data_IF_062731663615
#
_entry.id   IF_062731663615
#
_cell.length_a   1.000
_cell.length_b   1.000
_cell.length_c   1.000
_cell.angle_alpha   90.00
_cell.angle_beta   90.00
_cell.angle_gamma   90.00
#
_symmetry.space_group_name_H-M   'P 1'
#
loop_
_entity.id
_entity.type
_entity.pdbx_description
1 polymer ?
#
# COMPACT_ATOMS: atom_id res chain seq x y z
N UNK A 1 -67.78 22.39 5.09
CA UNK A 1 -66.03 23.17 5.67
C UNK A 1 -65.52 22.21 6.41
N UNK A 2 -65.29 21.26 6.83
CA UNK A 2 -64.25 20.41 7.89
C UNK A 2 -63.87 19.49 6.95
N UNK A 3 -64.37 18.89 6.07
CA UNK A 3 -63.23 17.91 4.97
C UNK A 3 -62.41 18.83 4.66
N UNK A 4 -62.74 20.07 4.05
CA UNK A 4 -61.69 21.08 3.43
C UNK A 4 -60.87 20.92 3.79
N UNK A 5 -60.66 21.17 5.14
CA UNK A 5 -59.92 22.09 6.16
C UNK A 5 -59.00 21.19 6.41
N UNK A 6 -59.11 19.63 6.61
CA UNK A 6 -58.62 18.66 7.01
C UNK A 6 -57.58 17.96 5.60
N UNK A 7 -58.18 18.49 4.52
CA UNK A 7 -57.34 17.92 3.30
C UNK A 7 -56.33 19.26 2.77
N UNK A 8 -56.79 20.03 3.45
CA UNK A 8 -55.51 21.31 3.34
C UNK A 8 -54.16 21.00 4.76
N UNK A 9 -54.82 20.97 5.87
CA UNK A 9 -54.04 20.37 6.84
C UNK A 9 -52.97 18.99 6.70
N UNK A 10 -53.46 17.95 5.88
CA UNK A 10 -52.40 17.00 5.15
C UNK A 10 -51.56 17.89 4.25
N UNK A 11 -51.77 18.56 2.91
CA UNK A 11 -51.25 18.86 1.82
C UNK A 11 -50.22 19.71 2.96
N UNK A 12 -50.19 20.47 3.66
CA UNK A 12 -49.87 21.30 4.17
C UNK A 12 -48.83 20.69 5.27
N UNK A 13 -48.71 19.34 5.87
CA UNK A 13 -47.79 18.26 6.85
C UNK A 13 -47.10 17.58 5.82
N UNK A 14 -47.73 17.37 4.65
CA UNK A 14 -47.10 16.48 3.16
C UNK A 14 -45.74 17.72 2.96
N UNK A 15 -46.23 18.68 2.83
CA UNK A 15 -45.21 19.80 2.03
C UNK A 15 -44.29 19.96 2.98
N UNK A 16 -44.24 20.38 4.57
CA UNK A 16 -43.68 20.27 5.59
C UNK A 16 -42.41 19.14 5.68
N UNK A 17 -42.58 18.00 5.32
CA UNK A 17 -42.00 16.37 5.46
C UNK A 17 -41.07 16.09 4.40
N UNK A 18 -41.58 16.52 3.09
CA UNK A 18 -40.93 16.85 2.07
C UNK A 18 -39.69 18.03 2.20
N UNK A 19 -39.81 19.33 2.94
CA UNK A 19 -39.47 19.81 2.52
C UNK A 19 -37.75 19.77 3.89
N UNK A 20 -38.17 19.03 4.91
CA UNK A 20 -37.37 18.98 5.63
C UNK A 20 -36.48 17.61 5.26
N UNK A 21 -37.07 16.46 4.57
CA UNK A 21 -36.27 15.52 3.64
C UNK A 21 -35.68 16.27 2.59
N UNK A 22 -35.59 17.25 1.81
CA UNK A 22 -34.76 18.11 1.08
C UNK A 22 -33.70 18.63 1.40
N UNK A 23 -33.64 19.40 2.63
CA UNK A 23 -32.97 19.86 3.57
C UNK A 23 -31.91 19.14 4.20
N UNK A 24 -32.28 17.96 4.77
CA UNK A 24 -31.42 17.09 5.55
C UNK A 24 -30.94 16.11 4.17
N UNK A 25 -31.40 15.93 2.99
CA UNK A 25 -30.26 15.12 1.96
C UNK A 25 -29.33 16.54 1.50
N UNK A 26 -29.78 17.79 1.49
CA UNK A 26 -28.63 18.97 0.83
C UNK A 26 -27.91 18.61 1.79
N UNK A 27 -27.96 18.68 3.60
CA UNK A 27 -26.68 18.68 4.91
C UNK A 27 -26.30 17.76 4.52
N UNK A 28 -26.65 16.23 4.22
CA UNK A 28 -25.45 15.47 3.85
C UNK A 28 -24.54 15.37 3.44
N UNK A 29 -25.03 15.79 1.63
CA UNK A 29 -24.05 16.52 0.78
C UNK A 29 -22.85 17.09 1.08
N UNK A 30 -23.50 18.23 1.64
CA UNK A 30 -22.83 19.37 1.76
C UNK A 30 -21.80 18.66 3.24
N UNK A 31 -22.00 18.01 4.31
CA UNK A 31 -20.97 17.57 4.87
C UNK A 31 -19.90 16.54 4.07
N UNK A 32 -20.63 15.52 3.19
CA UNK A 32 -19.60 14.74 2.65
C UNK A 32 -18.52 15.79 0.96
N UNK A 33 -19.05 16.86 1.15
CA UNK A 33 -18.17 17.98 0.34
C UNK A 33 -17.11 18.15 0.95
N UNK A 34 -17.11 18.50 2.61
CA UNK A 34 -16.79 18.85 3.30
C UNK A 34 -15.59 18.55 3.96
N UNK A 35 -16.47 17.42 3.81
CA UNK A 35 -14.83 16.19 4.34
C UNK A 35 -13.72 15.68 2.94
N UNK A 36 -14.68 15.59 2.06
CA UNK A 36 -13.80 15.88 0.79
C UNK A 36 -12.65 17.42 0.52
N UNK A 37 -13.30 18.10 0.94
CA UNK A 37 -12.57 19.24 1.00
C UNK A 37 -11.10 19.72 2.14
N UNK A 38 -12.14 18.88 3.13
CA UNK A 38 -10.56 18.84 4.05
C UNK A 38 -9.33 18.09 3.59
N UNK A 39 -9.85 16.82 2.99
CA UNK A 39 -8.72 15.94 2.65
C UNK A 39 -8.05 16.19 1.57
N UNK A 40 -8.21 17.22 0.67
CA UNK A 40 -7.82 17.41 -0.33
C UNK A 40 -7.01 19.09 0.22
N UNK A 41 -7.38 19.77 1.18
CA UNK A 41 -6.14 20.60 2.25
C UNK A 41 -5.08 19.93 2.69
N UNK A 42 -5.55 18.79 3.83
CA UNK A 42 -4.13 18.42 3.93
C UNK A 42 -3.46 17.89 3.02
N UNK A 43 -3.94 17.08 1.92
CA UNK A 43 -2.85 16.52 0.55
C UNK A 43 -2.38 17.86 0.19
N UNK A 44 -2.33 18.99 0.26
CA UNK A 44 -2.09 20.17 -0.53
C UNK A 44 -1.05 20.71 0.53
N UNK A 45 -1.22 20.66 1.87
CA UNK A 45 -0.30 21.02 3.16
C UNK A 45 1.37 20.02 3.13
N UNK A 46 0.91 18.57 2.91
CA UNK A 46 2.17 17.59 2.32
C UNK A 46 2.54 17.76 1.31
N UNK A 47 2.17 18.40 -0.02
CA UNK A 47 2.68 18.50 -1.07
C UNK A 47 3.81 20.08 -0.74
N UNK A 48 2.78 20.86 0.11
CA UNK A 48 3.88 22.35 -0.01
C UNK A 48 5.10 21.96 1.21
N UNK A 49 4.47 21.14 2.45
CA UNK A 49 5.75 20.56 3.53
C UNK A 49 7.09 19.69 2.29
N UNK A 50 6.78 18.96 1.90
CA UNK A 50 7.36 18.34 0.92
C UNK A 50 8.22 18.99 -0.27
N UNK A 51 7.79 20.01 -0.35
CA UNK A 51 8.08 20.69 -1.60
C UNK A 51 9.72 22.01 -0.87
N UNK A 52 9.13 22.53 0.51
CA UNK A 52 9.90 22.88 1.18
C UNK A 52 11.18 22.33 2.04
N UNK A 53 11.07 21.28 2.42
CA UNK A 53 12.09 20.27 2.54
C UNK A 53 12.76 19.76 1.47
N UNK A 54 12.86 19.76 -0.04
CA UNK A 54 13.42 19.55 -1.03
C UNK A 54 13.95 21.13 -1.41
N UNK A 55 13.56 22.18 -1.47
CA UNK A 55 14.49 23.47 -1.73
C UNK A 55 15.56 23.87 -0.53
N UNK A 56 15.41 23.13 0.80
CA UNK A 56 15.62 23.06 1.94
C UNK A 56 17.06 22.46 1.93
N UNK A 57 17.16 21.23 1.46
CA UNK A 57 17.94 20.35 1.35
C UNK A 57 18.98 20.43 0.02
N UNK A 58 18.57 21.79 -1.14
CA UNK A 58 19.85 22.28 -1.74
C UNK A 58 20.73 23.20 -1.56
N UNK A 59 20.83 23.53 -0.08
CA UNK A 59 22.10 25.05 0.09
C UNK A 59 22.98 24.38 1.17
N UNK A 60 22.81 22.86 1.75
CA UNK A 60 24.17 22.11 2.44
C UNK A 60 24.88 21.03 2.05
N UNK A 61 25.84 22.00 1.89
CA UNK A 61 27.04 21.13 1.13
C UNK A 61 27.74 20.28 2.26
N UNK A 62 26.73 19.07 1.87
CA UNK A 62 27.37 18.14 2.96
C UNK A 62 28.43 17.19 2.06
N UNK A 63 29.56 16.66 3.21
CA UNK A 63 30.73 16.01 2.56
C UNK A 63 30.18 14.51 1.39
N UNK A 64 30.72 14.31 0.46
CA UNK A 64 30.43 13.41 -0.83
C UNK A 64 30.33 12.26 -0.41
N UNK A 65 28.89 11.30 -0.26
CA UNK A 65 29.05 10.51 0.34
C UNK A 65 29.24 9.06 -0.58
N UNK A 66 30.79 8.15 -0.28
CA UNK A 66 31.47 7.19 -1.07
C UNK A 66 29.96 6.16 -1.61
N UNK A 67 29.98 6.52 -2.76
CA UNK A 67 29.22 5.26 -3.32
C UNK A 67 28.90 3.82 -3.25
N UNK A 68 28.18 3.88 -2.04
CA UNK A 68 27.05 2.89 -1.50
C UNK A 68 26.78 1.86 -3.07
N UNK A 69 26.38 0.85 -3.49
CA UNK A 69 25.56 0.58 -4.69
C UNK A 69 24.30 0.74 -4.27
N UNK A 70 23.55 1.64 -4.53
CA UNK A 70 22.10 1.82 -4.81
C UNK A 70 21.54 0.62 -5.24
N UNK A 71 20.46 0.51 -4.69
CA UNK A 71 19.58 -0.17 -5.22
C UNK A 71 18.58 0.82 -5.46
N UNK A 72 18.35 0.79 -6.28
CA UNK A 72 17.57 2.12 -7.30
C UNK A 72 16.14 1.22 -7.43
N UNK A 73 14.61 2.25 -7.20
CA UNK A 73 13.46 1.54 -7.94
C UNK A 73 13.51 2.35 -8.96
N UNK A 74 13.18 1.28 -10.13
CA UNK A 74 13.07 1.58 -11.66
C UNK A 74 12.13 0.81 -12.36
N UNK A 75 11.62 1.81 -13.03
CA UNK A 75 10.40 1.23 -13.95
C UNK A 75 10.46 0.43 -14.64
N UNK A 76 10.12 -1.14 -14.84
CA UNK A 76 9.87 -1.74 -16.27
C UNK A 76 9.27 -1.73 -17.26
N UNK A 77 8.87 -2.43 -18.48
CA UNK A 77 7.78 -2.63 -19.46
C UNK A 77 7.60 -4.15 -18.85
N UNK A 78 8.22 -4.70 -18.15
CA UNK A 78 7.51 -5.96 -17.16
C UNK A 78 5.86 -5.52 -16.09
N UNK A 79 5.04 -5.20 -17.22
CA UNK A 79 3.56 -4.91 -16.59
C UNK A 79 3.50 -6.28 -16.20
N UNK A 80 2.42 -6.83 -15.03
CA UNK A 80 1.71 -7.87 -14.70
C UNK A 80 -0.26 -7.83 -15.29
N UNK A 81 -0.45 -8.94 -15.43
CA UNK A 81 -1.95 -8.69 -15.64
C UNK A 81 -2.17 -8.88 -14.36
N UNK A 82 -2.95 -8.19 -13.53
CA UNK A 82 -3.38 -8.59 -12.17
C UNK A 82 -5.06 -8.16 -11.73
N UNK A 83 -5.27 -8.71 -10.96
CA UNK A 83 -6.50 -8.70 -10.55
C UNK A 83 -6.72 -7.57 -9.40
N UNK A 84 -7.87 -6.75 -8.48
CA UNK A 84 -8.30 -6.07 -7.67
C UNK A 84 -7.54 -7.50 -6.19
N UNK A 85 -7.54 -8.37 -5.78
CA UNK A 85 -7.64 -9.30 -5.27
C UNK A 85 -6.27 -9.41 -5.46
N UNK A 86 -5.31 -9.29 -6.51
CA UNK A 86 -3.66 -9.32 -5.40
C UNK A 86 -3.18 -8.26 -5.28
N UNK A 87 -3.85 -7.16 -5.90
CA UNK A 87 -3.49 -5.65 -5.55
C UNK A 87 -3.54 -6.06 -3.76
N UNK A 88 -4.40 -6.32 -3.37
CA UNK A 88 -4.73 -6.50 -1.69
C UNK A 88 -3.84 -7.35 -1.12
N UNK A 89 -3.73 -8.65 -1.82
CA UNK A 89 -2.65 -9.58 -0.84
C UNK A 89 -1.21 -8.85 -1.09
N UNK A 90 -0.70 -8.53 -2.19
CA UNK A 90 0.71 -7.78 -1.90
C UNK A 90 0.59 -6.45 -0.96
N UNK A 91 -0.37 -5.73 -1.35
CA UNK A 91 -0.58 -4.64 -0.32
C UNK A 91 -0.38 -5.50 1.31
N UNK A 92 -1.36 -6.39 1.66
CA UNK A 92 -1.46 -7.16 2.60
C UNK A 92 0.08 -7.70 3.14
N UNK A 93 0.71 -8.10 2.31
CA UNK A 93 2.32 -8.24 2.28
C UNK A 93 2.95 -7.64 2.63
N UNK A 94 3.10 -6.29 2.31
CA UNK A 94 3.80 -5.22 2.28
C UNK A 94 3.58 -4.73 3.57
N UNK A 95 2.33 -4.25 4.06
CA UNK A 95 1.99 -3.62 5.53
C UNK A 95 2.70 -4.95 6.12
N UNK A 96 2.42 -5.90 6.58
CA UNK A 96 3.00 -6.61 7.59
C UNK A 96 4.26 -6.80 7.66
N UNK A 97 5.07 -7.00 6.22
CA UNK A 97 6.44 -7.81 6.81
C UNK A 97 7.44 -6.23 6.54
N UNK A 98 7.06 -5.59 6.18
CA UNK A 98 7.85 -4.08 5.91
C UNK A 98 6.81 -2.82 6.00
N UNK A 99 6.18 -2.90 6.55
CA UNK A 99 5.24 -1.53 7.43
C UNK A 99 6.24 -0.52 7.82
N UNK A 100 6.83 -1.06 8.36
CA UNK A 100 7.82 0.33 9.35
C UNK A 100 9.23 0.56 8.71
N UNK A 101 9.48 -0.03 6.96
CA UNK A 101 10.49 -0.20 6.51
C UNK A 101 10.34 1.40 5.52
N UNK A 102 11.19 1.95 5.46
CA UNK A 102 11.30 2.80 4.24
C UNK A 102 10.67 2.48 2.67
N UNK A 103 10.55 2.98 1.98
CA UNK A 103 9.86 3.21 0.32
C UNK A 103 10.83 2.07 -0.11
N UNK A 104 11.87 2.02 0.00
CA UNK A 104 12.82 1.09 -0.69
C UNK A 104 12.47 -0.24 -0.52
N UNK A 105 12.52 -0.06 1.03
CA UNK A 105 12.67 -1.97 1.56
C UNK A 105 10.86 -1.85 1.62
N UNK A 106 9.85 -1.52 1.76
CA UNK A 106 8.88 -1.97 0.59
C UNK A 106 8.78 -2.44 -0.66
N UNK A 107 9.04 -1.85 -1.56
CA UNK A 107 9.61 -1.89 -3.02
C UNK A 107 10.34 -3.62 -3.19
N UNK A 108 11.36 -3.78 -2.02
CA UNK A 108 12.12 -4.78 -2.20
C UNK A 108 11.40 -6.00 -1.75
N UNK A 109 10.70 -6.13 -0.62
CA UNK A 109 9.94 -6.88 -0.20
C UNK A 109 8.62 -7.22 -1.38
N UNK A 110 8.09 -6.42 -1.97
CA UNK A 110 7.12 -6.61 -3.11
C UNK A 110 7.88 -7.65 -4.34
N UNK A 111 9.19 -6.76 -4.61
CA UNK A 111 10.02 -7.94 -5.42
C UNK A 111 10.29 -9.30 -5.28
N UNK A 112 10.52 -9.88 -3.94
CA UNK A 112 10.49 -11.00 -3.72
C UNK A 112 8.98 -11.71 -4.02
N UNK A 113 7.87 -11.28 -3.57
CA UNK A 113 6.67 -11.78 -4.28
C UNK A 113 6.70 -12.22 -5.77
N UNK A 114 7.18 -10.90 -6.15
CA UNK A 114 7.00 -11.05 -7.94
C UNK A 114 8.05 -12.35 -8.51
N UNK A 115 9.29 -11.85 -7.87
CA UNK A 115 10.57 -13.13 -8.02
C UNK A 115 9.62 -14.58 -8.16
N UNK A 116 9.05 -14.59 -7.01
CA UNK A 116 8.59 -15.94 -6.41
C UNK A 116 7.23 -16.83 -7.55
N UNK A 117 6.51 -15.62 -8.10
CA UNK A 117 5.62 -15.78 -9.16
C UNK A 117 5.99 -16.31 -10.56
N UNK A 118 7.33 -15.63 -10.65
CA UNK A 118 8.44 -16.20 -11.55
C UNK A 118 8.85 -17.64 -11.59
N UNK A 119 9.12 -18.11 -10.24
CA UNK A 119 10.17 -19.02 -10.17
C UNK A 119 9.08 -20.34 -9.73
N UNK A 120 9.14 -21.57 -10.73
CA UNK A 120 7.94 -22.71 -10.88
C UNK A 120 8.23 -23.14 -9.44
N UNK A 121 9.37 -23.10 -8.86
CA UNK A 121 9.21 -23.43 -7.19
C UNK A 121 7.84 -23.06 -6.23
N UNK A 122 6.72 -22.22 -6.73
CA UNK A 122 6.58 -21.37 -6.09
C UNK A 122 4.74 -21.20 -6.85
N UNK A 123 4.12 -20.84 -6.06
CA UNK A 123 2.70 -20.87 -7.20
C UNK A 123 2.58 -19.12 -8.05
N UNK A 124 2.10 -19.16 -8.89
CA UNK A 124 1.69 -18.67 -10.05
C UNK A 124 0.66 -17.07 -9.96
N UNK A 125 0.19 -17.03 -8.90
CA UNK A 125 -0.84 -15.71 -8.47
C UNK A 125 0.21 -15.30 -7.22
N UNK A 126 -0.46 -13.94 -6.96
CA UNK A 126 0.04 -13.16 -5.76
C UNK A 126 -0.31 -13.78 -4.46
N UNK A 127 -1.46 -14.42 -4.63
CA UNK A 127 -2.05 -14.26 -3.14
C UNK A 127 -1.88 -15.70 -2.87
N UNK A 128 -1.88 -16.67 -3.70
CA UNK A 128 -1.37 -17.96 -3.54
C UNK A 128 0.09 -18.01 -2.98
N UNK A 129 1.11 -17.19 -3.42
CA UNK A 129 2.27 -16.98 -2.99
C UNK A 129 2.63 -16.52 -1.29
N UNK A 130 1.39 -15.25 -1.43
CA UNK A 130 1.49 -14.81 -0.10
C UNK A 130 0.75 -15.36 1.21
N UNK A 131 -0.45 -16.16 0.60
CA UNK A 131 -0.58 -17.10 1.61
C UNK A 131 -1.08 -18.58 1.51
N UNK A 132 0.68 -19.08 1.00
CA UNK A 132 1.00 -19.95 1.29
C UNK A 132 1.62 -20.50 2.53
N UNK A 133 1.50 -21.77 3.33
CA UNK A 133 1.82 -22.11 4.57
C UNK A 133 3.24 -21.96 5.10
N UNK A 134 3.80 -21.39 5.56
CA UNK A 134 5.07 -20.80 6.53
C UNK A 134 6.08 -19.92 5.86
N UNK A 135 5.19 -19.64 4.38
CA UNK A 135 6.13 -18.25 3.60
C UNK A 135 5.86 -16.84 4.46
N UNK A 136 4.78 -16.44 5.02
CA UNK A 136 4.97 -15.23 5.89
C UNK A 136 4.13 -15.64 6.95
N UNK A 137 5.27 -14.99 8.42
CA UNK A 137 4.19 -15.92 9.44
C UNK A 137 2.94 -15.21 9.78
N UNK A 138 2.65 -13.93 9.50
CA UNK A 138 0.80 -13.35 9.19
C UNK A 138 0.30 -13.58 9.04
N UNK A 139 0.39 -14.42 7.49
CA UNK A 139 -0.63 -15.40 6.59
C UNK A 139 -0.90 -16.28 7.55
N UNK A 140 0.13 -17.15 8.49
CA UNK A 140 -0.68 -18.26 9.59
C UNK A 140 -1.25 -17.49 10.33
N UNK A 141 -1.15 -16.45 10.82
CA UNK A 141 -2.28 -16.03 11.88
C UNK A 141 -4.09 -15.94 11.43
N UNK A 142 -4.32 -16.74 12.21
CA UNK A 142 -5.40 -16.68 11.67
C UNK A 142 -6.54 -15.08 11.97
N UNK A 143 -6.30 -14.27 13.10
CA UNK A 143 -6.41 -13.14 12.99
C UNK A 143 -5.74 -12.18 11.54
N UNK A 144 -4.70 -11.95 12.01
CA UNK A 144 -4.13 -11.08 11.06
C UNK A 144 -4.47 -11.89 9.59
N UNK A 145 -4.65 -12.42 9.00
CA UNK A 145 -4.88 -13.25 8.01
C UNK A 145 -6.63 -12.79 7.23
N UNK A 146 -7.46 -12.62 8.52
CA UNK A 146 -8.88 -11.93 7.81
C UNK A 146 -8.91 -10.38 8.35
N UNK A 147 -8.14 -9.72 9.70
CA UNK A 147 -8.14 -8.33 9.29
C UNK A 147 -8.00 -7.46 8.59
N UNK A 148 -8.76 -6.91 8.16
CA UNK A 148 -8.17 -5.58 7.21
C UNK A 148 -7.33 -4.34 7.67
N UNK A 149 -6.49 -4.48 7.28
CA UNK A 149 -5.42 -3.29 7.58
C UNK A 149 -5.93 -2.20 7.16
N UNK A 150 -5.72 -0.78 8.13
CA UNK A 150 -5.98 0.56 8.00
C UNK A 150 -5.17 1.58 8.37
N UNK A 151 -5.01 3.01 8.15
CA UNK A 151 -4.65 3.93 8.20
C UNK A 151 -2.91 4.16 7.10
N UNK A 152 -2.65 5.54 7.29
CA UNK A 152 -1.38 5.53 6.37
C UNK A 152 -0.57 4.81 5.76
N UNK A 153 0.12 3.73 6.71
CA UNK A 153 0.78 2.62 6.07
C UNK A 153 -0.08 1.84 5.05
N UNK A 154 -0.91 1.52 5.16
CA UNK A 154 -2.01 0.62 5.02
C UNK A 154 -2.00 1.32 3.50
N UNK A 155 -2.81 2.24 3.26
CA UNK A 155 -2.66 3.36 1.91
C UNK A 155 -1.28 3.40 0.94
N UNK A 156 -0.48 3.40 2.27
CA UNK A 156 1.42 3.41 1.00
C UNK A 156 1.47 2.16 0.01
N UNK A 157 1.18 1.15 1.24
CA UNK A 157 1.23 -0.77 0.86
C UNK A 157 0.09 -0.56 -0.31
N UNK A 158 -0.89 -0.22 -0.19
CA UNK A 158 -1.76 -0.21 -1.46
C UNK A 158 -0.97 0.27 -2.48
N UNK A 159 -0.83 1.70 -2.64
CA UNK A 159 0.05 2.59 -4.11
C UNK A 159 1.09 1.35 -4.43
N UNK A 160 1.66 1.25 -3.38
CA UNK A 160 3.20 0.27 -3.68
C UNK A 160 2.72 -1.17 -4.38
N UNK A 161 1.68 -1.64 -3.96
CA UNK A 161 1.12 -2.52 -4.47
C UNK A 161 0.86 -2.66 -6.29
N UNK A 162 -0.31 -1.40 -6.27
CA UNK A 162 -0.63 -1.08 -7.68
C UNK A 162 0.91 -0.71 -8.47
N UNK A 163 1.60 -0.25 -7.89
CA UNK A 163 2.95 0.33 -8.81
C UNK A 163 4.06 -0.44 -9.15
N UNK A 164 4.22 -1.98 -8.42
CA UNK A 164 4.72 -3.02 -8.63
C UNK A 164 4.36 -3.79 -9.42
N UNK A 165 2.42 -3.84 -9.68
CA UNK A 165 1.81 -5.16 -10.40
C UNK A 165 1.76 -4.38 -11.89
N UNK A 166 1.14 -3.25 -11.78
CA UNK A 166 0.53 -2.53 -12.64
C UNK A 166 1.28 -1.68 -13.44
N UNK A 167 2.49 -0.70 -13.01
CA UNK A 167 3.01 0.14 -13.82
C UNK A 167 4.53 -0.84 -13.58
N UNK A 168 4.99 -1.64 -13.28
CA UNK A 168 6.44 -2.63 -13.15
C UNK A 168 7.54 -1.48 -12.66
N UNK A 169 7.09 -1.18 -11.18
CA UNK A 169 8.30 -0.64 -10.75
C UNK A 169 8.94 -1.45 -10.21
N UNK A 170 10.49 -1.46 -10.21
CA UNK A 170 11.18 -2.82 -9.60
C UNK A 170 12.37 -2.11 -8.71
N UNK A 171 12.80 -2.99 -7.87
CA UNK A 171 14.21 -2.22 -7.06
C UNK A 171 15.35 -3.12 -8.25
N UNK A 172 16.53 -2.64 -8.47
CA UNK A 172 17.48 -2.86 -9.13
C UNK A 172 18.38 -3.96 -8.87
N UNK A 173 18.73 -4.93 -8.92
CA UNK A 173 19.70 -5.90 -8.46
C UNK A 173 19.23 -6.48 -7.27
N UNK A 174 17.59 -6.63 -7.18
CA UNK A 174 16.87 -7.94 -6.72
C UNK A 174 16.02 -8.90 -7.65
N UNK A 175 16.52 -8.72 -8.59
CA UNK A 175 15.68 -9.71 -9.57
C UNK A 175 15.55 -10.80 -9.44
N UNK A 176 16.44 -11.56 -8.55
CA UNK A 176 16.61 -12.81 -8.13
C UNK A 176 16.49 -13.79 -6.55
N UNK A 177 16.23 -11.91 -6.24
CA UNK A 177 15.39 -12.52 -4.49
C UNK A 177 14.70 -13.27 -4.65
N UNK A 178 14.29 -14.08 -3.67
CA UNK A 178 13.50 -15.03 -3.43
C UNK A 178 13.24 -15.23 -1.91
N UNK A 179 14.58 -14.83 -0.95
CA UNK A 179 14.15 -14.83 0.67
C UNK A 179 14.80 -13.80 0.70
N UNK A 180 14.36 -13.39 1.87
CA UNK A 180 14.69 -12.47 2.96
C UNK A 180 14.45 -12.70 4.33
N UNK A 181 15.50 -12.24 5.55
CA UNK A 181 14.89 -12.22 6.89
C UNK A 181 15.58 -10.71 7.26
N UNK A 182 15.10 -10.48 8.51
CA UNK A 182 15.13 -9.26 9.44
C UNK A 182 16.87 -9.82 9.63
N UNK A 183 17.74 -8.88 9.61
CA UNK A 183 18.99 -8.45 9.63
C UNK A 183 19.36 -8.89 11.16
N UNK A 184 18.26 -9.12 12.49
CA UNK A 184 18.12 -9.29 13.90
C UNK A 184 18.31 -10.72 13.74
N UNK A 185 17.67 -11.60 13.16
CA UNK A 185 17.24 -12.48 12.89
C UNK A 185 18.93 -13.71 11.98
N UNK A 186 19.05 -14.90 12.39
CA UNK A 186 19.76 -15.92 11.72
C UNK A 186 19.37 -17.41 11.42
N UNK A 187 18.38 -17.25 10.37
CA UNK A 187 17.85 -18.47 9.80
C UNK A 187 19.09 -18.95 9.02
N UNK A 188 18.25 -20.70 9.63
CA UNK A 188 20.00 -22.17 9.01
C UNK A 188 19.56 -21.86 7.91
N UNK A 189 18.65 -21.65 6.77
CA UNK A 189 18.79 -21.58 5.25
C UNK A 189 19.66 -20.53 4.79
N UNK A 190 20.40 -19.99 5.32
CA UNK A 190 20.88 -18.55 4.88
C UNK A 190 22.35 -18.95 4.38
N UNK A 191 22.53 -20.42 5.12
CA UNK A 191 23.87 -20.60 4.62
C UNK A 191 23.98 -20.96 3.53
N UNK A 192 22.88 -21.32 2.68
CA UNK A 192 22.31 -22.73 1.45
C UNK A 192 21.83 -21.34 0.63
N UNK A 193 21.67 -19.90 0.67
CA UNK A 193 21.35 -19.23 0.18
C UNK A 193 22.77 -17.74 -0.49
N UNK A 194 22.36 -17.56 -1.67
CA UNK A 194 23.40 -16.40 -2.08
C UNK A 194 22.96 -15.17 -1.65
N UNK A 195 23.53 -14.24 -0.89
CA UNK A 195 23.47 -12.69 -0.62
C UNK A 195 23.41 -12.14 -1.25
N UNK A 196 22.72 -11.39 -1.31
CA UNK A 196 22.73 -10.38 -2.57
C UNK A 196 22.70 -9.16 -1.90
N UNK A 197 21.56 -8.21 -1.01
CA UNK A 197 22.10 -7.35 -0.57
C UNK A 197 20.99 -6.79 0.45
N UNK A 198 21.43 -5.61 1.31
CA UNK A 198 20.69 -5.71 2.99
C UNK A 198 19.60 -4.14 2.22
N UNK A 199 18.89 -3.92 2.49
CA UNK A 199 18.39 -2.87 2.21
C UNK A 199 16.74 -2.86 3.38
N UNK A 200 16.94 -1.52 4.07
CA UNK A 200 16.79 -1.72 4.94
C UNK A 200 17.06 -2.61 6.35
N UNK A 201 15.82 -3.02 7.19
CA UNK A 201 15.98 -4.06 7.86
C UNK A 201 16.24 -5.20 7.98
N UNK A 202 16.07 -5.62 6.40
CA UNK A 202 16.40 -6.93 5.85
C UNK A 202 17.13 -7.37 4.72
N UNK A 203 17.76 -8.55 5.11
CA UNK A 203 18.86 -9.11 4.17
C UNK A 203 17.86 -9.91 3.16
N UNK A 204 18.63 -9.97 1.54
CA UNK A 204 17.88 -10.82 0.44
C UNK A 204 19.03 -11.38 0.28
N UNK A 205 18.47 -12.86 -0.58
CA UNK A 205 19.21 -14.33 -0.98
C UNK A 205 18.23 -14.07 -2.09
N UNK A 206 19.02 -14.46 -3.50
CA UNK A 206 18.99 -15.72 -4.47
C UNK A 206 19.11 -17.36 -4.19
N UNK A 207 18.33 -18.26 -4.52
CA UNK A 207 18.61 -19.51 -4.43
C UNK A 207 19.97 -19.23 -4.95
N UNK A 208 20.76 -20.53 -3.90
CA UNK A 208 21.94 -20.81 -5.18
C UNK A 208 21.97 -21.47 -6.11
N UNK A 209 22.48 -21.58 -7.35
CA UNK A 209 22.86 -22.68 -8.71
C UNK A 209 22.98 -23.88 -8.02
#
# INVERSE_FOLDING_TARGET
MAQILNFLAGIVVTMTVLSSLAVYHVNNEVEELLDRTSILEDRVLIVEDTLQVVIQDEVVERPKPQPRPQLLIHRTDQRLAYKKIDVFCMAKNIFHEAGVEDQLGKYAVAQVTLNRIKNPKYPSTVCDVVMDRKQFSWANDRKLRWTHPKGKTWEESKMIAERVLAEGYRVKGLERANYYHADYVDPFWKKSESKIAKVGAHIFYASAK
#
